data_IF_437968245870
#
_entry.id   IF_437968245870
#
_cell.length_a   1.000
_cell.length_b   1.000
_cell.length_c   1.000
_cell.angle_alpha   90.00
_cell.angle_beta   90.00
_cell.angle_gamma   90.00
#
_symmetry.space_group_name_H-M   'P 1'
#
loop_
_entity.id
_entity.type
_entity.pdbx_description
1 polymer ?
#
# COMPACT_ATOMS: atom_id res chain seq x y z
N UNK A 1 1.24 -28.76 28.66
CA UNK A 1 3.00 -28.34 28.63
C UNK A 1 3.22 -28.12 27.12
N UNK A 2 3.56 -27.33 26.29
CA UNK A 2 4.19 -27.63 25.17
C UNK A 2 4.33 -25.68 24.46
N UNK A 3 5.44 -25.26 24.87
CA UNK A 3 6.30 -23.89 24.32
C UNK A 3 6.12 -23.81 22.51
N UNK A 4 5.25 -23.47 22.33
CA UNK A 4 5.43 -22.34 20.76
C UNK A 4 6.34 -21.19 20.81
N UNK A 5 7.17 -21.82 20.66
CA UNK A 5 8.68 -20.47 20.12
C UNK A 5 8.05 -19.70 19.40
N UNK A 6 8.03 -18.49 20.03
CA UNK A 6 7.60 -17.04 19.14
C UNK A 6 8.86 -17.15 18.08
N UNK A 7 9.00 -17.26 16.98
CA UNK A 7 9.88 -16.83 16.32
C UNK A 7 9.70 -15.00 15.62
N UNK A 8 10.51 -14.30 17.19
CA UNK A 8 10.49 -13.03 16.51
C UNK A 8 11.02 -12.02 15.02
N UNK A 9 10.57 -11.24 14.81
CA UNK A 9 10.76 -10.88 13.48
C UNK A 9 11.64 -9.41 13.56
N UNK A 10 12.40 -9.57 14.21
CA UNK A 10 14.00 -8.66 14.61
C UNK A 10 15.48 -8.72 14.27
N UNK A 11 15.57 -9.34 13.30
CA UNK A 11 16.81 -9.53 12.31
C UNK A 11 16.81 -9.12 10.88
N UNK A 12 17.26 -7.66 10.95
CA UNK A 12 18.03 -7.52 9.94
C UNK A 12 16.95 -5.91 9.06
N UNK A 13 16.52 -4.94 9.98
CA UNK A 13 16.53 -3.38 9.66
C UNK A 13 17.66 -2.77 10.47
N UNK A 14 18.84 -2.97 9.81
CA UNK A 14 19.79 -2.08 10.33
C UNK A 14 19.33 -0.67 9.95
N UNK A 15 18.84 0.17 10.85
CA UNK A 15 18.57 1.54 10.70
C UNK A 15 19.34 2.62 10.00
N UNK A 16 19.48 3.27 8.81
CA UNK A 16 20.01 3.93 8.01
C UNK A 16 21.11 5.00 8.74
N UNK A 17 20.52 5.67 9.88
CA UNK A 17 21.37 6.60 11.09
C UNK A 17 22.32 5.33 11.55
N UNK A 18 22.03 3.91 11.81
CA UNK A 18 23.06 2.89 12.24
C UNK A 18 23.76 2.61 11.82
N UNK A 19 23.75 2.45 10.82
CA UNK A 19 24.90 2.07 9.32
C UNK A 19 25.65 3.37 9.30
N UNK A 20 25.12 4.88 9.22
CA UNK A 20 26.02 6.29 9.18
C UNK A 20 26.85 6.21 10.29
N UNK A 21 26.54 5.84 11.89
CA UNK A 21 27.27 5.91 12.88
C UNK A 21 28.34 4.87 12.33
N UNK A 22 28.14 3.60 12.31
CA UNK A 22 29.06 2.53 12.26
C UNK A 22 30.21 3.35 11.21
N UNK A 23 29.76 3.18 9.72
CA UNK A 23 30.64 3.72 8.71
C UNK A 23 31.28 5.12 9.36
N UNK A 24 31.03 6.24 10.13
CA UNK A 24 31.50 7.16 10.12
C UNK A 24 32.88 6.94 11.28
N UNK A 25 32.35 6.48 12.22
CA UNK A 25 33.39 5.87 13.20
C UNK A 25 34.65 4.94 12.28
N UNK A 26 34.18 4.53 11.37
CA UNK A 26 34.93 3.51 10.66
C UNK A 26 35.72 4.27 9.68
N UNK A 27 35.38 5.81 9.30
CA UNK A 27 35.83 6.86 8.59
C UNK A 27 36.96 7.21 9.33
N UNK A 28 36.80 7.96 10.57
CA UNK A 28 37.47 8.44 11.62
C UNK A 28 38.97 7.86 11.84
N UNK A 29 39.31 6.30 11.92
CA UNK A 29 40.01 5.77 11.95
C UNK A 29 40.68 5.75 10.28
N UNK A 30 40.08 5.99 9.25
CA UNK A 30 40.75 6.11 7.71
C UNK A 30 42.15 6.75 7.86
N UNK A 31 42.72 6.38 6.96
CA UNK A 31 44.22 7.47 6.75
C UNK A 31 44.16 7.26 5.26
N UNK A 32 43.44 8.03 4.40
CA UNK A 32 43.50 7.94 2.88
C UNK A 32 44.99 9.10 2.42
N UNK A 33 45.55 8.04 1.48
CA UNK A 33 46.46 8.50 0.86
C UNK A 33 46.65 10.37 0.51
N UNK A 34 45.59 10.39 0.35
CA UNK A 34 44.85 11.67 -0.51
C UNK A 34 43.29 11.83 0.11
N UNK A 35 42.57 13.55 -0.34
CA UNK A 35 41.21 13.67 -0.43
C UNK A 35 40.95 12.83 -1.69
N UNK A 36 41.16 12.57 -2.83
CA UNK A 36 40.70 11.83 -3.96
C UNK A 36 40.54 10.29 -3.63
N UNK A 37 41.28 9.40 -3.07
CA UNK A 37 41.28 8.36 -2.82
C UNK A 37 40.18 8.02 -1.89
N UNK A 38 40.16 9.28 -0.52
CA UNK A 38 39.23 9.25 0.06
C UNK A 38 37.17 9.36 -0.21
N UNK A 39 37.48 10.22 -1.61
CA UNK A 39 36.48 10.33 -2.39
C UNK A 39 35.97 9.43 -3.39
N UNK A 40 37.08 8.52 -3.36
CA UNK A 40 36.52 7.53 -4.57
C UNK A 40 36.34 5.93 -3.73
N UNK A 41 36.48 5.80 -2.47
CA UNK A 41 36.75 4.60 -1.99
C UNK A 41 36.53 4.83 -0.48
N UNK A 42 35.85 5.91 -0.10
CA UNK A 42 35.32 5.77 1.40
C UNK A 42 33.85 5.84 1.11
N UNK A 43 33.39 4.30 1.86
CA UNK A 43 31.20 4.15 1.74
C UNK A 43 30.80 5.49 2.91
N UNK A 44 31.47 6.01 3.82
CA UNK A 44 30.75 6.71 4.76
C UNK A 44 30.55 8.22 3.92
N UNK A 45 31.79 8.77 2.76
CA UNK A 45 31.09 9.90 1.94
C UNK A 45 30.45 9.08 0.79
N UNK A 46 30.33 8.13 0.35
CA UNK A 46 29.69 8.04 -0.77
C UNK A 46 28.07 7.89 -0.07
N UNK A 47 27.96 7.17 0.58
CA UNK A 47 26.49 6.94 1.75
C UNK A 47 25.52 8.63 2.08
N UNK A 48 26.93 9.35 2.34
CA UNK A 48 26.61 10.66 2.67
C UNK A 48 26.47 11.34 1.84
N UNK A 49 27.13 11.30 1.13
CA UNK A 49 27.18 12.25 -0.57
C UNK A 49 25.43 11.70 -1.44
N UNK A 50 25.33 10.43 -1.92
CA UNK A 50 23.60 10.17 -1.93
C UNK A 50 22.87 10.53 -0.96
N UNK A 51 22.87 10.15 0.21
CA UNK A 51 21.90 10.96 1.19
C UNK A 51 21.77 12.49 0.49
N UNK A 52 22.56 13.50 0.50
CA UNK A 52 22.52 14.94 -0.20
C UNK A 52 21.91 14.84 -1.12
N UNK A 53 22.16 14.06 -2.06
CA UNK A 53 21.76 14.41 -3.33
C UNK A 53 20.02 13.83 -3.66
N UNK A 54 19.45 12.46 -2.49
CA UNK A 54 18.46 12.30 -2.64
C UNK A 54 17.58 13.25 -1.64
N UNK A 55 17.97 14.18 -0.44
CA UNK A 55 17.52 14.82 -0.17
C UNK A 55 16.87 16.03 -0.98
N UNK A 56 17.63 16.50 -1.98
CA UNK A 56 17.35 17.73 -2.89
C UNK A 56 16.08 17.17 -3.85
N UNK A 57 16.16 15.67 -4.03
CA UNK A 57 14.75 15.32 -4.38
C UNK A 57 13.90 14.91 -4.30
N UNK A 58 13.72 14.49 -3.08
CA UNK A 58 13.06 14.75 -1.83
C UNK A 58 11.98 15.83 -1.56
N UNK A 59 12.66 17.04 -1.50
CA UNK A 59 12.30 18.43 -1.29
C UNK A 59 10.83 18.68 -2.52
N UNK A 60 11.14 17.73 -3.25
CA UNK A 60 9.84 18.01 -4.36
C UNK A 60 8.34 17.37 -3.36
N UNK A 61 7.39 17.98 -3.33
CA UNK A 61 6.22 18.15 -2.81
C UNK A 61 5.48 16.76 -3.52
N UNK A 62 5.70 16.62 -5.15
CA UNK A 62 5.28 14.76 -5.64
C UNK A 62 6.40 13.77 -5.64
N UNK A 63 7.23 13.68 -4.31
CA UNK A 63 7.93 13.01 -4.91
C UNK A 63 8.16 11.67 -4.78
N UNK A 64 6.77 11.23 -4.00
CA UNK A 64 6.09 9.88 -3.49
C UNK A 64 5.75 9.48 -4.99
N UNK A 65 4.95 10.71 -5.64
CA UNK A 65 4.21 10.17 -6.88
C UNK A 65 4.85 9.81 -7.43
N UNK A 66 6.16 10.52 -7.91
CA UNK A 66 7.76 10.20 -9.47
C UNK A 66 7.90 8.65 -8.71
N UNK A 67 7.94 8.84 -7.11
CA UNK A 67 8.54 7.44 -6.74
C UNK A 67 7.78 5.89 -7.29
N UNK A 68 6.56 5.97 -6.83
CA UNK A 68 5.70 4.90 -7.11
C UNK A 68 5.27 5.27 -8.71
N UNK A 69 5.31 5.74 -9.48
CA UNK A 69 5.49 6.04 -11.21
C UNK A 69 6.46 5.28 -11.52
N UNK A 70 7.42 5.89 -11.11
CA UNK A 70 8.88 4.80 -11.53
C UNK A 70 8.60 3.69 -11.07
N UNK A 71 8.74 2.84 -9.89
CA UNK A 71 8.31 1.69 -9.84
C UNK A 71 7.16 0.80 -9.82
N UNK A 72 5.91 1.33 -10.38
CA UNK A 72 4.94 0.49 -11.38
C UNK A 72 4.86 0.49 -12.66
N UNK A 73 6.63 0.49 -13.41
CA UNK A 73 7.23 0.65 -14.42
C UNK A 73 7.73 -0.79 -14.46
N UNK A 74 6.96 -2.55 -14.79
CA UNK A 74 7.88 -3.66 -14.36
C UNK A 74 9.32 -3.53 -15.80
N UNK A 75 9.77 -2.84 -16.58
CA UNK A 75 11.06 -3.02 -17.34
C UNK A 75 12.15 -2.26 -16.39
N UNK A 76 11.35 -0.95 -15.61
CA UNK A 76 12.09 -0.28 -14.51
C UNK A 76 12.31 -1.07 -12.82
N UNK A 77 11.68 -1.95 -12.31
CA UNK A 77 11.88 -2.27 -11.13
C UNK A 77 12.57 -4.02 -11.23
N UNK A 78 12.30 -4.43 -12.63
CA UNK A 78 12.64 -5.68 -13.38
C UNK A 78 14.64 -5.13 -13.06
N UNK A 79 15.49 -3.68 -14.00
CA UNK A 79 16.02 -3.09 -13.46
C UNK A 79 16.34 -2.89 -12.56
N UNK A 80 15.98 -2.25 -11.70
CA UNK A 80 16.25 -2.56 -10.42
C UNK A 80 16.55 -3.13 -9.71
N UNK A 81 15.76 -4.38 -9.66
CA UNK A 81 16.13 -5.95 -9.24
C UNK A 81 17.77 -6.37 -9.29
N UNK A 82 17.69 -6.05 -11.01
CA UNK A 82 19.22 -6.22 -11.47
C UNK A 82 20.17 -5.68 -10.84
N UNK A 83 20.07 -4.47 -10.82
CA UNK A 83 21.31 -3.21 -10.12
C UNK A 83 21.32 -3.36 -8.78
N UNK A 84 20.36 -4.10 -8.01
CA UNK A 84 20.33 -4.12 -6.56
C UNK A 84 21.60 -5.08 -6.33
N UNK A 85 21.99 -6.38 -7.11
CA UNK A 85 22.84 -7.13 -6.46
C UNK A 85 23.94 -7.50 -7.13
N UNK A 86 24.45 -6.33 -7.78
CA UNK A 86 25.90 -5.68 -8.57
C UNK A 86 25.26 -4.81 -9.98
N UNK A 87 26.66 -4.55 -10.27
CA UNK A 87 26.70 -3.41 -10.91
C UNK A 87 26.66 -3.61 -12.70
N UNK A 88 25.95 -3.16 -13.33
CA UNK A 88 25.46 -3.34 -14.93
C UNK A 88 25.99 -2.34 -15.90
N UNK A 89 26.23 -2.94 -16.80
CA UNK A 89 26.64 -1.28 -17.92
C UNK A 89 25.21 -1.73 -18.46
N UNK A 90 24.66 -0.70 -19.73
CA UNK A 90 24.11 -0.77 -20.90
C UNK A 90 23.80 -1.75 -21.14
N UNK A 91 24.75 -2.22 -21.79
CA UNK A 91 25.07 -3.68 -22.75
C UNK A 91 24.58 -5.26 -21.91
N UNK A 92 25.22 -5.17 -20.73
CA UNK A 92 24.71 -6.25 -20.37
C UNK A 92 23.38 -5.76 -20.04
N UNK A 93 22.43 -5.11 -19.11
CA UNK A 93 21.51 -4.65 -19.16
C UNK A 93 20.45 -4.97 -20.54
N UNK A 94 20.85 -4.54 -21.63
CA UNK A 94 20.25 -4.80 -22.45
C UNK A 94 20.02 -6.55 -22.57
N UNK A 95 21.19 -7.37 -22.23
CA UNK A 95 21.08 -8.50 -22.35
C UNK A 95 20.13 -9.30 -21.37
N UNK A 96 20.02 -8.40 -20.00
CA UNK A 96 19.01 -9.05 -19.10
C UNK A 96 17.93 -9.24 -19.45
N UNK A 97 17.79 -7.78 -20.25
CA UNK A 97 16.33 -7.66 -20.65
C UNK A 97 15.62 -8.29 -22.13
N UNK A 98 16.75 -8.77 -22.07
CA UNK A 98 16.77 -9.71 -23.59
C UNK A 98 16.48 -11.67 -23.11
N UNK A 99 16.91 -11.79 -22.16
CA UNK A 99 16.22 -13.20 -21.58
C UNK A 99 15.21 -12.40 -20.92
N UNK A 100 14.33 -12.10 -21.17
CA UNK A 100 12.99 -11.84 -20.38
C UNK A 100 12.18 -11.27 -21.49
N UNK A 101 12.72 -11.67 -22.88
CA UNK A 101 11.80 -11.28 -23.92
C UNK A 101 11.62 -9.99 -24.54
N UNK A 102 12.49 -8.91 -23.55
CA UNK A 102 12.45 -7.46 -23.88
C UNK A 102 13.21 -7.29 -24.69
N UNK A 103 12.95 -7.18 -25.84
CA UNK A 103 14.31 -6.45 -26.61
C UNK A 103 13.88 -4.28 -27.04
N UNK A 104 14.79 -4.06 -26.51
CA UNK A 104 15.13 -2.37 -26.68
C UNK A 104 16.33 -2.12 -26.90
N UNK A 105 16.33 -1.21 -27.54
CA UNK A 105 18.06 -0.36 -27.58
C UNK A 105 18.27 0.21 -26.66
N UNK A 106 19.89 0.51 -26.75
CA UNK A 106 20.95 1.22 -25.60
C UNK A 106 19.83 2.68 -25.06
N UNK A 107 19.82 3.20 -25.81
CA UNK A 107 18.95 4.54 -25.98
C UNK A 107 17.51 4.43 -25.28
N UNK A 108 16.33 3.69 -25.72
CA UNK A 108 15.57 3.81 -24.52
C UNK A 108 15.66 2.72 -23.33
N UNK A 109 16.83 2.05 -23.37
CA UNK A 109 17.01 1.85 -21.78
C UNK A 109 17.60 2.82 -20.80
N UNK A 110 18.83 3.64 -21.12
CA UNK A 110 18.96 5.04 -20.71
C UNK A 110 18.24 5.82 -20.25
N UNK A 111 17.54 6.46 -21.57
CA UNK A 111 15.92 7.14 -21.49
C UNK A 111 14.47 7.08 -20.66
N UNK A 112 14.37 5.87 -21.01
CA UNK A 112 13.07 5.34 -20.51
C UNK A 112 13.35 4.59 -19.30
N UNK A 113 14.53 4.20 -18.63
CA UNK A 113 14.11 3.06 -17.90
C UNK A 113 14.97 3.48 -16.86
N UNK A 114 16.36 4.11 -16.88
CA UNK A 114 17.48 4.39 -15.77
C UNK A 114 17.24 6.02 -15.28
N UNK A 115 17.06 6.96 -16.48
CA UNK A 115 17.19 8.20 -16.21
C UNK A 115 15.92 8.42 -14.94
N UNK A 116 14.94 7.53 -14.99
CA UNK A 116 13.28 8.02 -14.20
C UNK A 116 14.74 7.08 -12.66
N UNK A 117 14.77 6.07 -12.40
CA UNK A 117 15.48 5.40 -11.62
C UNK A 117 16.42 6.47 -10.93
N UNK A 118 17.32 6.72 -11.41
CA UNK A 118 18.16 7.86 -11.05
C UNK A 118 17.60 8.89 -10.50
N UNK A 119 16.52 9.73 -11.20
CA UNK A 119 16.09 10.63 -10.94
C UNK A 119 14.97 10.74 -9.77
N UNK A 120 15.09 9.53 -9.66
CA UNK A 120 14.30 9.26 -7.61
C UNK A 120 15.29 8.58 -7.00
N UNK A 121 16.51 8.73 -7.27
CA UNK A 121 17.26 8.29 -6.73
C UNK A 121 17.81 6.74 -6.19
N UNK A 122 16.85 5.96 -6.76
CA UNK A 122 16.64 4.60 -6.87
C UNK A 122 18.00 3.57 -7.07
N UNK A 123 18.51 4.55 -8.32
CA UNK A 123 20.21 3.83 -8.95
C UNK A 123 20.81 4.87 -8.29
N UNK A 124 22.68 4.91 -9.20
CA UNK A 124 23.50 5.43 -8.94
C UNK A 124 24.31 5.29 -10.65
N UNK A 125 25.38 5.89 -11.08
CA UNK A 125 25.88 5.53 -11.97
C UNK A 125 27.47 5.79 -11.22
N UNK A 126 28.55 4.72 -11.62
CA UNK A 126 30.04 4.81 -11.49
C UNK A 126 30.38 4.24 -12.71
N UNK A 127 31.39 5.34 -13.32
CA UNK A 127 32.36 4.11 -14.52
C UNK A 127 31.66 3.42 -15.80
N UNK A 128 30.12 4.34 -16.03
CA UNK A 128 29.51 3.58 -16.86
C UNK A 128 28.53 2.39 -16.81
N UNK A 129 28.85 2.34 -15.04
CA UNK A 129 28.11 1.11 -14.79
C UNK A 129 26.86 1.72 -13.80
N UNK A 130 25.80 1.29 -13.77
CA UNK A 130 24.43 1.47 -12.93
C UNK A 130 24.43 0.38 -11.78
N UNK A 131 24.07 0.82 -10.57
CA UNK A 131 23.85 0.02 -9.62
C UNK A 131 23.12 0.70 -8.51
N UNK A 132 21.86 0.21 -7.55
CA UNK A 132 21.13 0.61 -6.56
C UNK A 132 22.04 1.66 -5.58
N UNK A 133 21.38 2.49 -5.23
CA UNK A 133 21.84 3.12 -4.46
C UNK A 133 20.99 2.58 -2.73
N UNK A 134 21.60 3.20 -1.70
CA UNK A 134 21.37 1.99 -0.29
C UNK A 134 19.71 2.27 -0.30
N UNK A 135 19.12 3.24 -0.26
CA UNK A 135 17.72 3.73 -0.98
C UNK A 135 16.99 2.59 -1.48
N UNK A 136 17.46 2.59 -3.12
CA UNK A 136 16.86 1.64 -3.95
C UNK A 136 17.21 -0.03 -3.44
N UNK A 137 18.02 -0.55 -3.20
CA UNK A 137 18.31 -1.53 -2.32
C UNK A 137 17.24 -2.13 -1.36
N UNK A 138 16.95 -1.01 0.04
CA UNK A 138 16.05 -1.09 0.91
C UNK A 138 14.95 -0.96 0.27
N UNK A 139 13.96 -0.40 -0.71
CA UNK A 139 13.02 -0.40 -1.56
C UNK A 139 12.51 -1.42 -1.85
N UNK A 140 13.80 -2.45 -2.94
CA UNK A 140 13.42 -3.56 -3.75
C UNK A 140 13.42 -4.73 -2.51
N UNK A 141 14.44 -4.80 -1.55
CA UNK A 141 13.79 -5.79 -0.34
C UNK A 141 12.05 -5.76 -0.29
N UNK A 142 11.48 -4.61 0.02
CA UNK A 142 9.77 -4.23 0.61
C UNK A 142 9.09 -4.51 -0.47
N UNK A 143 9.61 -4.22 -1.73
CA UNK A 143 8.83 -4.88 -3.03
C UNK A 143 9.28 -6.63 -3.13
N UNK A 144 10.31 -6.64 -2.90
CA UNK A 144 10.03 -8.49 -2.99
C UNK A 144 9.04 -9.22 -2.24
N UNK A 145 8.75 -8.78 -1.48
CA UNK A 145 7.34 -9.47 -0.78
C UNK A 145 5.90 -9.62 -1.92
N UNK A 146 5.98 -8.75 -2.11
CA UNK A 146 4.57 -8.32 -3.57
C UNK A 146 5.23 -7.97 -4.68
N UNK A 147 5.31 -9.62 -6.05
CA UNK A 147 5.89 -9.20 -6.94
C UNK A 147 5.27 -8.48 -7.96
N UNK A 148 3.91 -9.03 -7.80
CA UNK A 148 2.73 -8.51 -8.77
C UNK A 148 2.91 -6.95 -8.98
N UNK A 149 3.96 -5.77 -7.54
CA UNK A 149 3.36 -4.62 -7.38
C UNK A 149 2.97 -3.56 -8.79
N UNK A 150 3.98 -3.68 -9.82
CA UNK A 150 3.63 -2.69 -11.10
C UNK A 150 2.57 -3.46 -12.21
N UNK A 151 1.96 -4.77 -11.52
CA UNK A 151 1.07 -5.17 -12.70
C UNK A 151 -0.56 -4.50 -12.15
N UNK A 152 0.08 -4.39 -10.88
CA UNK A 152 -1.88 -4.54 -10.47
C UNK A 152 -2.11 -2.74 -10.31
N UNK A 153 -1.17 -1.95 -9.66
CA UNK A 153 -1.60 -0.97 -9.90
C UNK A 153 -1.46 0.53 -10.71
N UNK A 154 -2.40 1.27 -11.20
CA UNK A 154 -2.56 2.26 -12.65
C UNK A 154 -0.92 2.22 -12.68
N UNK A 155 -0.29 2.98 -13.34
CA UNK A 155 0.77 3.62 -14.34
C UNK A 155 0.18 4.76 -14.40
N UNK A 156 1.32 5.94 -14.01
CA UNK A 156 1.18 7.53 -13.99
C UNK A 156 -0.31 8.05 -13.28
N UNK A 157 -0.34 7.41 -11.99
CA UNK A 157 -1.58 7.68 -11.34
C UNK A 157 -1.06 9.13 -10.15
N UNK A 158 -2.34 9.83 -9.56
CA UNK A 158 -2.62 10.71 -8.25
C UNK A 158 -2.23 9.88 -7.26
N UNK A 159 -1.99 8.62 -7.21
CA UNK A 159 -1.09 7.64 -6.20
C UNK A 159 -2.41 8.12 -5.12
N UNK A 160 -4.00 7.76 -5.66
CA UNK A 160 -5.07 7.44 -4.93
C UNK A 160 -5.23 6.05 -4.58
N UNK A 161 -4.97 5.16 -5.49
CA UNK A 161 -5.05 3.70 -5.08
C UNK A 161 -4.21 3.64 -3.87
N UNK A 162 -3.30 3.88 -4.06
CA UNK A 162 -2.09 4.09 -3.34
C UNK A 162 -2.42 4.42 -1.58
N UNK A 163 -2.96 5.81 -2.07
CA UNK A 163 -3.70 6.30 -0.62
C UNK A 163 -4.66 5.83 -0.03
N UNK A 164 -5.63 4.87 -0.96
CA UNK A 164 -6.76 4.64 -0.06
C UNK A 164 -6.56 3.35 0.28
N UNK A 165 -5.63 2.37 -0.04
CA UNK A 165 -5.57 0.79 0.45
C UNK A 165 -4.28 1.34 1.89
N UNK A 166 -3.28 1.60 1.90
CA UNK A 166 -3.05 2.28 3.32
C UNK A 166 -3.88 2.56 3.86
N UNK A 167 -5.02 3.43 4.16
CA UNK A 167 -6.15 3.80 4.75
C UNK A 167 -6.76 2.86 5.11
N UNK A 168 -7.18 1.83 4.15
CA UNK A 168 -7.58 0.73 4.48
C UNK A 168 -6.71 -0.55 5.78
N UNK A 169 -5.91 -0.14 5.74
CA UNK A 169 -5.54 -0.99 6.85
C UNK A 169 -5.51 -0.56 8.21
N UNK A 170 -5.85 0.57 8.66
CA UNK A 170 -6.26 0.72 9.63
C UNK A 170 -7.78 0.12 9.86
N UNK A 171 -8.23 -0.40 9.04
CA UNK A 171 -9.98 -1.60 8.97
C UNK A 171 -10.93 -0.74 7.98
N UNK A 172 -11.74 -1.25 7.61
CA UNK A 172 -12.94 -1.36 6.92
C UNK A 172 -13.22 0.10 6.35
N UNK A 173 -13.72 0.92 5.58
CA UNK A 173 -14.21 2.22 5.40
C UNK A 173 -15.41 2.07 4.26
N UNK A 174 -16.00 2.85 4.79
CA UNK A 174 -17.56 3.24 3.84
C UNK A 174 -17.12 4.27 3.17
N UNK A 175 -17.78 4.34 1.89
CA UNK A 175 -18.01 4.96 0.81
C UNK A 175 -17.72 6.65 1.20
N UNK A 176 -18.56 6.86 2.33
CA UNK A 176 -18.19 8.30 2.52
C UNK A 176 -16.70 8.70 3.23
N UNK A 177 -16.56 7.63 3.87
CA UNK A 177 -15.16 7.90 4.66
C UNK A 177 -14.24 7.78 3.34
N UNK A 178 -14.24 7.37 2.38
CA UNK A 178 -13.13 6.88 1.43
C UNK A 178 -13.42 8.37 0.27
N UNK A 179 -14.50 9.37 0.78
CA UNK A 179 -14.32 10.43 0.00
C UNK A 179 -13.66 11.46 0.83
N UNK A 180 -13.25 11.20 2.53
CA UNK A 180 -12.80 11.98 2.72
C UNK A 180 -11.21 12.16 2.53
N UNK A 181 -10.91 10.90 1.99
CA UNK A 181 -9.13 9.81 1.80
C UNK A 181 -8.87 10.76 0.59
N UNK A 182 -9.77 10.33 -0.73
CA UNK A 182 -9.92 10.39 -2.34
C UNK A 182 -10.50 11.62 -2.77
N UNK A 183 -10.96 12.11 -3.81
CA UNK A 183 -11.70 13.16 -4.04
C UNK A 183 -12.90 12.41 -4.57
N UNK A 184 -14.25 12.55 -4.12
CA UNK A 184 -15.44 12.04 -4.49
C UNK A 184 -15.63 11.57 -6.26
N UNK A 185 -15.23 12.59 -7.32
CA UNK A 185 -15.18 12.45 -8.55
C UNK A 185 -14.34 11.24 -9.06
N UNK A 186 -13.71 10.25 -7.96
CA UNK A 186 -12.83 9.60 -8.67
C UNK A 186 -13.06 8.17 -8.00
N UNK A 187 -13.86 8.32 -6.32
CA UNK A 187 -13.27 7.57 -5.61
C UNK A 187 -14.41 6.31 -6.28
N UNK A 188 -15.31 6.32 -7.14
CA UNK A 188 -16.23 4.83 -7.66
C UNK A 188 -15.21 4.90 -9.04
N UNK A 189 -14.47 4.99 -9.46
CA UNK A 189 -13.80 4.58 -10.17
C UNK A 189 -12.75 3.23 -9.91
N UNK A 190 -11.81 3.84 -8.76
CA UNK A 190 -10.39 3.65 -7.99
C UNK A 190 -11.20 2.21 -7.38
N UNK A 191 -12.20 2.19 -6.86
CA UNK A 191 -13.22 1.11 -5.84
C UNK A 191 -13.23 -0.26 -7.03
N UNK A 192 -13.83 0.55 -7.58
CA UNK A 192 -14.18 -0.78 -8.92
C UNK A 192 -12.97 -0.89 -9.35
N UNK A 193 -11.91 -0.80 -9.94
CA UNK A 193 -10.51 -1.45 -10.29
C UNK A 193 -9.67 -2.00 -9.17
N UNK A 194 -10.01 -1.52 -7.97
CA UNK A 194 -9.25 -2.05 -6.97
C UNK A 194 -10.18 -3.26 -6.68
N UNK A 195 -11.50 -3.19 -6.54
CA UNK A 195 -12.24 -4.23 -6.90
C UNK A 195 -11.86 -5.51 -7.84
N UNK A 196 -12.02 -4.96 -9.02
CA UNK A 196 -11.59 -6.49 -10.58
C UNK A 196 -10.20 -7.12 -10.02
N UNK A 197 -8.82 -6.06 -9.61
CA UNK A 197 -7.80 -6.91 -9.51
C UNK A 197 -7.80 -7.87 -7.83
N UNK A 198 -8.63 -7.59 -7.27
CA UNK A 198 -8.93 -8.64 -6.19
C UNK A 198 -8.59 -7.69 -4.88
N UNK A 199 -8.30 -6.37 -5.02
CA UNK A 199 -7.08 -5.70 -3.90
C UNK A 199 -8.24 -5.84 -2.43
N UNK A 200 -9.68 -5.56 -2.69
CA UNK A 200 -10.34 -4.82 -1.87
C UNK A 200 -11.98 -5.85 -2.02
N UNK A 201 -12.44 -5.97 -0.65
CA UNK A 201 -13.82 -6.60 -0.86
C UNK A 201 -15.01 -5.74 -0.34
N UNK A 202 -16.01 -5.88 -0.88
CA UNK A 202 -17.54 -5.34 -0.43
C UNK A 202 -17.98 -6.48 0.30
N UNK A 203 -19.10 -6.71 0.95
CA UNK A 203 -19.89 -7.36 1.73
C UNK A 203 -20.37 -8.46 0.38
N UNK A 204 -20.66 -9.25 0.39
CA UNK A 204 -21.19 -9.70 -0.66
C UNK A 204 -23.23 -9.25 -0.90
N UNK A 205 -23.47 -9.29 0.19
CA UNK A 205 -24.96 -8.70 0.10
C UNK A 205 -24.82 -6.98 0.18
N UNK A 206 -25.45 -7.30 -0.97
CA UNK A 206 -26.22 -6.22 -1.32
C UNK A 206 -27.47 -5.32 -0.77
N UNK A 207 -27.67 -5.47 0.00
CA UNK A 207 -28.51 -5.15 0.93
C UNK A 207 -27.74 -4.35 1.99
N UNK A 208 -27.96 -2.84 1.93
CA UNK A 208 -27.82 -2.14 3.25
C UNK A 208 -28.32 -1.63 3.87
N UNK A 209 -29.87 -2.55 4.07
CA UNK A 209 -31.21 -1.99 4.67
C UNK A 209 -31.34 -3.22 5.83
N UNK A 210 -31.13 -3.46 7.25
CA UNK A 210 -31.10 -4.42 7.88
C UNK A 210 -32.76 -4.13 8.73
N UNK A 211 -33.36 -5.06 9.15
CA UNK A 211 -34.24 -4.86 10.17
C UNK A 211 -34.07 -5.36 11.21
N UNK A 212 -34.36 -4.40 12.56
CA UNK A 212 -34.10 -5.13 13.49
C UNK A 212 -35.45 -5.28 14.75
N UNK A 213 -35.26 -5.69 15.77
CA UNK A 213 -36.29 -6.30 17.01
C UNK A 213 -36.50 -4.74 17.58
N UNK A 214 -37.19 -4.27 17.88
CA UNK A 214 -37.40 -3.47 19.30
C UNK A 214 -37.62 -4.15 20.37
N UNK A 215 -37.20 -3.13 21.59
CA UNK A 215 -37.22 -3.79 22.74
C UNK A 215 -38.33 -4.11 23.47
N UNK A 216 -39.88 -3.73 22.27
CA UNK A 216 -41.12 -3.30 23.17
C UNK A 216 -42.18 -4.81 22.52
N UNK A 217 -43.07 -5.30 23.72
CA UNK A 217 -43.28 -6.33 24.03
C UNK A 217 -43.81 -6.87 22.54
N UNK A 218 -44.09 -8.22 21.66
CA UNK A 218 -45.13 -8.34 20.62
C UNK A 218 -46.45 -8.93 20.84
N UNK A 219 -46.50 -9.09 22.31
CA UNK A 219 -47.85 -9.98 22.91
C UNK A 219 -48.81 -8.76 23.05
N UNK A 220 -48.77 -7.34 23.14
CA UNK A 220 -49.61 -6.56 23.06
C UNK A 220 -50.33 -5.69 21.83
N UNK A 221 -49.19 -6.87 20.93
CA UNK A 221 -49.94 -6.07 19.60
C UNK A 221 -50.50 -7.35 18.74
N UNK A 222 -51.32 -7.20 18.13
CA UNK A 222 -52.26 -8.15 16.97
C UNK A 222 -51.61 -8.20 16.23
N UNK A 223 -51.05 -9.71 16.01
CA UNK A 223 -50.27 -9.67 14.82
C UNK A 223 -50.68 -11.05 14.41
N UNK A 224 -51.15 -10.71 12.45
CA UNK A 224 -51.40 -12.16 11.87
C UNK A 224 -50.15 -13.45 12.09
N UNK A 225 -51.08 -14.67 12.16
CA UNK A 225 -49.62 -15.69 11.86
C UNK A 225 -48.55 -15.17 10.81
N UNK A 226 -48.86 -14.63 10.00
CA UNK A 226 -47.69 -14.52 8.92
C UNK A 226 -47.15 -13.09 9.33
N UNK A 227 -47.40 -12.56 9.98
CA UNK A 227 -46.83 -11.21 10.61
C UNK A 227 -45.67 -11.56 11.82
N UNK A 228 -46.44 -13.07 12.45
CA UNK A 228 -46.03 -13.16 13.52
C UNK A 228 -44.57 -13.96 13.01
N UNK A 229 -44.76 -14.99 12.16
CA UNK A 229 -43.53 -15.92 11.59
C UNK A 229 -42.57 -14.90 11.09
N UNK A 230 -42.66 -13.45 10.44
CA UNK A 230 -42.08 -12.54 9.62
C UNK A 230 -41.03 -12.20 11.25
N UNK A 231 -41.44 -11.58 12.30
CA UNK A 231 -41.22 -10.95 13.58
C UNK A 231 -40.51 -12.13 14.15
N UNK A 232 -40.63 -13.36 13.90
CA UNK A 232 -40.31 -14.38 14.85
C UNK A 232 -39.01 -14.97 14.22
N UNK A 233 -38.59 -14.44 13.02
CA UNK A 233 -37.46 -15.14 11.72
C UNK A 233 -36.93 -12.97 12.22
N UNK A 234 -36.85 -12.09 12.94
CA UNK A 234 -35.73 -11.07 12.72
C UNK A 234 -35.07 -11.51 13.78
N UNK A 235 -33.39 -11.64 13.79
CA UNK A 235 -32.81 -11.79 14.91
C UNK A 235 -32.21 -10.20 15.64
N UNK A 236 -31.97 -10.23 16.60
CA UNK A 236 -31.39 -8.90 17.51
C UNK A 236 -30.41 -8.05 16.82
N UNK A 237 -29.29 -8.92 15.91
CA UNK A 237 -28.47 -8.47 15.18
C UNK A 237 -28.55 -8.12 14.11
N UNK A 238 -30.25 -8.14 13.59
CA UNK A 238 -30.66 -7.59 12.35
C UNK A 238 -30.67 -8.53 11.37
N UNK A 239 -31.68 -8.42 10.37
CA UNK A 239 -31.80 -9.35 9.01
C UNK A 239 -31.86 -7.83 7.42
N UNK A 240 -31.75 -8.63 6.39
CA UNK A 240 -31.85 -7.94 5.70
C UNK A 240 -33.34 -8.94 4.93
N UNK A 241 -33.85 -7.99 4.11
CA UNK A 241 -35.19 -8.34 3.55
C UNK A 241 -34.87 -9.85 2.53
N UNK A 242 -33.99 -9.84 1.91
CA UNK A 242 -33.47 -10.90 1.07
C UNK A 242 -33.22 -12.50 1.63
N UNK A 243 -32.57 -12.31 2.85
CA UNK A 243 -32.11 -12.81 4.11
C UNK A 243 -33.32 -13.73 4.43
N UNK A 244 -34.52 -12.38 5.01
CA UNK A 244 -35.74 -12.88 5.75
C UNK A 244 -36.59 -13.56 4.82
N UNK A 245 -36.55 -13.35 3.33
CA UNK A 245 -37.59 -13.88 1.89
C UNK A 245 -37.43 -15.07 2.13
N UNK A 246 -35.58 -15.60 1.91
CA UNK A 246 -35.26 -17.00 1.78
C UNK A 246 -35.91 -17.84 3.45
N UNK A 247 -35.44 -17.05 4.47
CA UNK A 247 -36.00 -17.91 5.59
C UNK A 247 -37.35 -18.36 6.12
N UNK A 248 -38.13 -17.14 5.51
CA UNK A 248 -39.55 -17.49 5.67
C UNK A 248 -40.54 -18.16 4.77
N UNK A 249 -39.52 -17.93 3.78
CA UNK A 249 -40.33 -18.88 1.98
C UNK A 249 -41.37 -17.80 1.58
N UNK A 250 -41.51 -16.65 1.74
CA UNK A 250 -42.18 -15.82 1.34
C UNK A 250 -41.56 -14.72 0.04
N UNK A 251 -42.37 -14.30 -0.61
CA UNK A 251 -41.64 -13.37 -1.76
C UNK A 251 -41.27 -12.02 -1.04
N UNK A 252 -40.34 -10.97 -1.34
CA UNK A 252 -39.49 -10.22 -0.87
C UNK A 252 -40.85 -8.96 -1.38
N UNK A 253 -41.69 -8.98 -1.90
CA UNK A 253 -42.64 -8.15 -1.87
C UNK A 253 -44.05 -8.39 -0.75
N UNK A 254 -43.94 -8.92 0.04
CA UNK A 254 -44.25 -9.87 0.88
C UNK A 254 -43.71 -9.31 2.09
N UNK A 255 -42.58 -9.46 2.18
CA UNK A 255 -41.77 -8.89 3.28
C UNK A 255 -41.55 -7.94 3.54
N UNK A 256 -41.67 -6.91 2.86
CA UNK A 256 -41.91 -5.46 2.75
C UNK A 256 -43.53 -5.07 3.28
N UNK A 257 -44.28 -5.54 3.03
CA UNK A 257 -45.64 -5.26 3.15
C UNK A 257 -45.57 -6.00 4.47
N UNK A 258 -45.30 -6.84 5.06
CA UNK A 258 -45.42 -7.26 6.50
C UNK A 258 -44.14 -6.21 7.63
N UNK A 259 -43.38 -6.26 6.79
CA UNK A 259 -41.95 -5.46 7.54
C UNK A 259 -42.38 -3.50 7.77
N UNK A 260 -43.59 -3.30 6.89
CA UNK A 260 -44.07 -1.80 6.90
C UNK A 260 -44.78 -1.69 8.05
N UNK A 261 -45.52 -3.11 7.96
CA UNK A 261 -46.94 -3.09 9.01
C UNK A 261 -46.45 -3.18 10.63
N UNK A 262 -45.02 -4.39 11.08
CA UNK A 262 -44.35 -4.24 12.15
C UNK A 262 -43.63 -2.74 12.57
N UNK A 263 -43.56 -2.10 11.46
CA UNK A 263 -42.62 -1.22 11.53
C UNK A 263 -43.86 0.11 12.19
N UNK A 264 -45.14 -0.53 11.45
CA UNK A 264 -45.78 0.75 12.11
C UNK A 264 -46.72 0.34 13.56
N UNK A 265 -46.68 -0.69 14.00
CA UNK A 265 -46.76 -1.03 15.13
C UNK A 265 -45.28 -1.18 16.36
N UNK A 266 -44.29 -0.15 15.72
CA UNK A 266 -43.24 -0.27 16.28
C UNK A 266 -42.37 -1.41 17.05
N UNK A 267 -42.47 -2.37 16.50
CA UNK A 267 -42.03 -3.82 16.96
C UNK A 267 -40.71 -4.01 15.96
N UNK A 268 -40.87 -3.29 14.81
CA UNK A 268 -39.31 -3.78 14.09
C UNK A 268 -39.07 -1.91 13.55
N UNK A 269 -37.71 -1.93 13.45
CA UNK A 269 -36.71 -0.45 13.24
C UNK A 269 -36.05 -0.78 12.45
N UNK A 270 -35.31 0.07 11.56
CA UNK A 270 -34.91 -0.13 10.25
C UNK A 270 -33.41 0.74 10.29
N UNK A 271 -32.09 0.18 9.91
CA UNK A 271 -30.63 1.01 10.19
C UNK A 271 -30.35 0.58 9.07
N UNK A 272 -30.02 2.14 7.88
CA UNK A 272 -29.00 1.43 7.23
C UNK A 272 -27.57 1.39 7.46
N UNK A 273 -26.62 -0.42 7.17
CA UNK A 273 -25.42 -0.49 7.30
C UNK A 273 -25.14 0.15 6.06
N UNK A 274 -24.25 1.25 6.16
CA UNK A 274 -23.20 1.28 4.83
C UNK A 274 -22.35 0.40 4.84
N UNK A 275 -22.01 0.37 2.88
CA UNK A 275 -21.16 -0.73 2.61
C UNK A 275 -19.37 -0.27 2.82
N UNK A 276 -18.97 -0.93 3.37
CA UNK A 276 -17.70 -1.10 4.23
C UNK A 276 -17.01 -1.57 3.15
N UNK A 277 -15.63 -1.10 2.78
CA UNK A 277 -14.56 -1.84 1.81
C UNK A 277 -13.49 -2.57 2.40
N UNK A 278 -13.17 -3.50 2.54
CA UNK A 278 -12.20 -4.24 3.02
C UNK A 278 -11.33 -4.61 2.59
N UNK A 279 -9.79 -4.91 2.88
CA UNK A 279 -8.79 -5.21 2.29
C UNK A 279 -9.02 -6.67 2.05
N UNK A 280 -8.67 -7.69 1.06
CA UNK A 280 -8.40 -8.30 0.96
C UNK A 280 -6.74 -8.92 1.48
N UNK A 281 -6.65 -10.58 1.42
CA UNK A 281 -5.33 -11.02 1.91
C UNK A 281 -4.48 -10.38 1.24
N UNK A 282 -4.52 -10.47 -0.31
CA UNK A 282 -3.67 -9.64 -1.36
C UNK A 282 -3.41 -7.78 -1.00
N UNK A 283 -5.21 -7.15 -1.11
CA UNK A 283 -4.88 -6.31 -0.75
C UNK A 283 -3.74 -5.81 0.83
N UNK A 284 -3.92 -6.60 2.20
CA UNK A 284 -3.22 -6.14 2.45
C UNK A 284 -1.83 -6.25 2.75
N UNK A 285 -1.06 -7.47 1.85
CA UNK A 285 0.04 -7.58 1.77
C UNK A 285 0.68 -6.39 0.98
N UNK A 286 0.00 -5.73 0.03
CA UNK A 286 0.42 -4.64 -1.13
C UNK A 286 0.37 -3.38 -0.18
N UNK A 287 -0.84 -3.26 0.85
CA UNK A 287 -0.80 -2.06 1.69
C UNK A 287 0.23 -1.83 2.29
N UNK A 288 0.80 -3.30 3.48
CA UNK A 288 1.65 -3.20 4.02
C UNK A 288 2.77 -2.70 3.42
N UNK A 289 2.98 -3.51 2.25
CA UNK A 289 4.79 -3.10 0.94
C UNK A 289 4.51 -1.65 0.62
N UNK A 290 3.47 -0.97 0.59
CA UNK A 290 3.15 0.51 0.37
C UNK A 290 3.26 1.16 1.95
N UNK A 291 3.06 0.87 2.78
CA UNK A 291 3.19 1.37 4.06
C UNK A 291 4.92 1.71 4.41
N UNK A 292 5.68 -0.05 4.30
CA UNK A 292 7.34 -0.12 4.79
C UNK A 292 7.91 0.78 3.68
N UNK A 293 7.37 0.96 2.08
CA UNK A 293 7.83 1.72 1.19
C UNK A 293 7.59 3.32 1.80
N UNK A 294 6.58 3.92 2.57
CA UNK A 294 6.78 5.30 3.31
C UNK A 294 7.84 5.27 3.92
N UNK A 295 7.21 4.55 4.82
CA UNK A 295 8.76 4.17 6.44
C UNK A 295 9.89 4.83 5.83
N UNK A 296 10.12 4.04 4.92
CA UNK A 296 11.83 4.23 4.43
C UNK A 296 12.13 5.71 4.22
N UNK A 297 11.07 6.04 2.90
CA UNK A 297 10.99 7.58 2.61
C UNK A 297 10.84 8.50 3.81
N UNK A 298 10.39 8.32 4.89
CA UNK A 298 10.00 9.21 5.76
C UNK A 298 11.91 9.21 6.68
N UNK A 299 12.22 7.53 7.18
CA UNK A 299 13.31 7.85 7.72
C UNK A 299 14.58 7.82 7.22
N UNK A 300 14.71 7.92 5.23
CA UNK A 300 15.49 8.42 4.72
C UNK A 300 15.88 9.71 4.71
N UNK A 301 14.71 10.76 4.92
CA UNK A 301 14.10 11.85 4.83
C UNK A 301 14.34 12.44 6.01
N UNK A 302 14.69 11.66 7.13
CA UNK A 302 14.84 12.41 8.81
C UNK A 302 16.28 12.47 8.67
N UNK A 303 16.68 11.63 8.11
CA UNK A 303 18.36 10.73 8.40
C UNK A 303 19.22 12.01 7.53
N UNK A 304 18.71 11.84 6.09
CA UNK A 304 19.33 13.23 5.56
C UNK A 304 19.41 14.57 6.40
N UNK A 305 18.51 15.00 6.60
CA UNK A 305 18.21 16.22 7.69
C UNK A 305 19.40 16.05 8.57
N UNK A 306 19.49 15.25 9.53
CA UNK A 306 20.58 15.03 10.83
C UNK A 306 21.45 15.46 10.06
N UNK A 307 22.20 14.25 8.55
CA UNK A 307 23.44 14.62 8.24
C UNK A 307 24.10 16.07 8.24
N UNK A 308 22.91 17.06 7.56
CA UNK A 308 23.20 18.32 7.19
C UNK A 308 23.20 19.04 8.37
N UNK A 309 22.29 19.53 9.16
CA UNK A 309 22.55 19.88 10.90
C UNK A 309 23.44 19.41 11.76
N UNK A 310 24.59 18.38 11.24
CA UNK A 310 25.76 18.25 12.35
C UNK A 310 26.57 18.93 11.23
N UNK A 311 26.51 19.21 10.25
CA UNK A 311 27.59 20.14 9.29
C UNK A 311 27.42 21.18 9.71
N UNK A 312 26.81 22.10 9.85
CA UNK A 312 26.63 22.91 10.40
C UNK A 312 26.77 24.10 11.88
N UNK A 313 27.09 22.79 13.09
CA UNK A 313 27.30 23.22 14.25
C UNK A 313 28.90 22.51 14.31
N UNK A 314 29.64 22.35 13.56
CA UNK A 314 31.36 21.28 13.18
C UNK A 314 31.85 22.59 12.50
#
# INVERSE_FOLDING_TARGET
MGNVLQSSPDSHKKDLATMLKTLDAECRNCAPTSPLECINRCQAYKLKNELRKLNQTMENPNYLKELFNVLKNETRLHILKAIADGKYSVSQLQQELKKTGRTHSQETINEEYLQPLLAVGLANESCDEYYATHFGGRLTEVLGVFPEFAEVLPARSECHEETLLRSLLAGPKTFEEIETVISPKVASRILKRLREVGLIETPEDREYIFFFRSKRDPSLETLSETERKVYDSIPNEGISAGKLSRETQLSTRRIYKYLRGLKGKKLVFVRKTPKAYGLTCKGETLASVLEGMHEIVEETWNSSQKVFHAAENS
#
